data_IF_774181223430
#
_entry.id   IF_774181223430
#
_cell.length_a   1.000
_cell.length_b   1.000
_cell.length_c   1.000
_cell.angle_alpha   90.00
_cell.angle_beta   90.00
_cell.angle_gamma   90.00
#
_symmetry.space_group_name_H-M   'P 1'
#
loop_
_entity.id
_entity.type
_entity.pdbx_description
1 polymer ?
#
# COMPACT_ATOMS: atom_id res chain seq x y z
N UNK A 1 -39.22 48.74 -19.98
CA UNK A 1 -40.40 48.69 -20.77
C UNK A 1 -40.45 49.60 -21.85
N UNK A 2 -40.26 48.13 -22.67
CA UNK A 2 -39.96 47.68 -24.35
C UNK A 2 -41.54 48.54 -24.90
N UNK A 3 -41.44 49.27 -25.51
CA UNK A 3 -42.52 50.32 -25.94
C UNK A 3 -43.46 49.86 -26.94
N UNK A 4 -45.13 49.32 -26.06
CA UNK A 4 -45.86 49.22 -26.56
C UNK A 4 -46.53 49.87 -27.63
N UNK A 5 -45.89 50.57 -28.25
CA UNK A 5 -46.23 51.33 -29.51
C UNK A 5 -45.29 51.22 -30.56
N UNK A 6 -44.72 49.79 -30.93
CA UNK A 6 -44.39 50.01 -31.69
C UNK A 6 -45.14 48.43 -32.29
N UNK A 7 -45.73 47.80 -31.85
CA UNK A 7 -46.31 46.51 -32.68
C UNK A 7 -48.12 47.60 -32.74
N UNK A 8 -48.07 48.05 -32.94
CA UNK A 8 -50.08 48.79 -33.38
C UNK A 8 -50.11 49.27 -34.45
N UNK A 9 -48.31 49.67 -35.44
CA UNK A 9 -48.68 50.02 -37.13
C UNK A 9 -48.14 49.27 -37.93
N UNK A 10 -48.20 47.72 -37.45
CA UNK A 10 -47.90 46.92 -38.53
C UNK A 10 -49.00 45.88 -39.17
N UNK A 11 -49.62 46.16 -40.29
CA UNK A 11 -50.62 45.40 -40.69
C UNK A 11 -50.73 44.02 -40.84
N UNK A 12 -51.40 43.07 -40.29
CA UNK A 12 -50.95 41.77 -40.61
C UNK A 12 -51.08 41.25 -41.71
N UNK A 13 -50.96 41.92 -42.81
CA UNK A 13 -50.98 41.56 -43.84
C UNK A 13 -49.52 41.95 -45.07
N UNK A 14 -48.64 42.64 -43.92
CA UNK A 14 -47.19 42.88 -44.45
C UNK A 14 -46.29 41.98 -43.75
N UNK A 15 -46.57 41.12 -42.84
CA UNK A 15 -46.36 39.71 -42.26
C UNK A 15 -46.19 39.20 -43.15
N UNK A 16 -45.32 38.99 -44.12
CA UNK A 16 -45.17 37.98 -45.00
C UNK A 16 -44.74 36.74 -43.91
N UNK A 17 -45.11 35.76 -44.07
CA UNK A 17 -44.94 34.31 -43.55
C UNK A 17 -43.21 33.77 -43.64
N UNK A 18 -42.27 34.04 -42.65
CA UNK A 18 -41.31 33.85 -43.11
C UNK A 18 -41.03 32.67 -43.47
N UNK A 19 -40.27 32.55 -44.74
CA UNK A 19 -40.01 31.23 -45.34
C UNK A 19 -38.85 30.61 -44.79
N UNK A 20 -39.64 28.79 -44.04
CA UNK A 20 -38.75 28.70 -43.09
C UNK A 20 -37.81 28.09 -43.75
N UNK A 21 -36.62 28.42 -43.68
CA UNK A 21 -35.00 27.93 -44.32
C UNK A 21 -34.56 26.59 -44.10
N UNK A 22 -34.72 25.67 -45.04
CA UNK A 22 -33.82 24.45 -44.95
C UNK A 22 -32.47 24.35 -44.59
N UNK A 23 -32.24 23.75 -43.53
CA UNK A 23 -30.51 23.53 -43.49
C UNK A 23 -30.36 22.69 -44.00
N UNK A 24 -29.18 22.79 -44.58
CA UNK A 24 -28.22 21.58 -45.36
C UNK A 24 -27.89 20.91 -44.09
N UNK A 25 -27.43 19.46 -44.37
CA UNK A 25 -27.02 18.46 -43.06
C UNK A 25 -25.73 19.20 -42.86
N UNK A 26 -25.05 19.58 -43.50
CA UNK A 26 -23.70 20.84 -43.64
C UNK A 26 -23.29 22.19 -42.61
N UNK A 27 -24.98 22.70 -42.92
CA UNK A 27 -25.37 23.98 -42.44
C UNK A 27 -25.85 23.67 -40.33
N UNK A 28 -26.47 22.46 -40.23
CA UNK A 28 -27.13 21.55 -39.17
C UNK A 28 -25.59 21.23 -38.02
N UNK A 29 -24.78 20.40 -39.10
CA UNK A 29 -23.70 20.38 -38.24
C UNK A 29 -22.35 21.46 -37.53
N UNK A 30 -22.44 22.52 -38.50
CA UNK A 30 -22.18 24.06 -38.09
C UNK A 30 -22.67 24.19 -37.08
N UNK A 31 -23.94 24.38 -36.99
CA UNK A 31 -24.91 25.41 -35.93
C UNK A 31 -24.64 24.49 -34.49
N UNK A 32 -24.77 23.23 -34.67
CA UNK A 32 -24.26 22.28 -33.83
C UNK A 32 -22.97 22.45 -32.67
N UNK A 33 -21.99 22.58 -34.16
CA UNK A 33 -20.93 22.62 -33.28
C UNK A 33 -20.66 24.01 -32.58
N UNK A 34 -20.92 25.34 -32.73
CA UNK A 34 -21.07 26.49 -32.66
C UNK A 34 -21.89 26.89 -31.22
N UNK A 35 -23.21 25.82 -30.77
CA UNK A 35 -23.68 25.78 -29.49
C UNK A 35 -23.19 25.13 -28.77
N UNK A 36 -22.10 24.05 -29.44
CA UNK A 36 -21.87 22.64 -27.96
C UNK A 36 -20.61 22.52 -28.19
N UNK A 37 -20.01 23.38 -29.20
CA UNK A 37 -18.07 23.89 -28.25
C UNK A 37 -17.87 23.98 -27.37
N UNK A 38 -18.32 25.27 -26.50
CA UNK A 38 -17.92 24.55 -24.83
C UNK A 38 -18.02 23.79 -24.06
N UNK A 39 -19.13 22.47 -24.17
CA UNK A 39 -19.40 21.39 -23.70
C UNK A 39 -18.48 20.45 -24.34
N UNK A 40 -18.26 19.81 -25.77
CA UNK A 40 -17.73 19.51 -26.56
C UNK A 40 -16.08 19.83 -25.75
N UNK A 41 -15.46 20.81 -25.48
CA UNK A 41 -14.12 21.30 -25.17
C UNK A 41 -14.45 20.41 -23.64
N UNK A 42 -15.21 20.75 -22.77
CA UNK A 42 -15.32 20.81 -21.46
C UNK A 42 -15.26 18.69 -21.45
N UNK A 43 -16.30 18.11 -22.03
CA UNK A 43 -16.20 16.66 -22.11
C UNK A 43 -14.76 16.15 -22.16
N UNK A 44 -14.42 16.98 -23.26
CA UNK A 44 -13.11 16.09 -24.05
C UNK A 44 -11.80 16.64 -23.06
N UNK A 45 -12.10 17.33 -22.26
CA UNK A 45 -10.67 17.78 -20.98
C UNK A 45 -10.94 16.35 -20.10
N UNK A 46 -12.35 16.57 -19.48
CA UNK A 46 -12.66 15.22 -18.65
C UNK A 46 -12.20 14.14 -19.04
N UNK A 47 -12.61 13.99 -20.56
CA UNK A 47 -12.67 12.23 -20.63
C UNK A 47 -10.66 11.86 -20.35
N UNK A 48 -9.86 13.39 -21.18
CA UNK A 48 -8.69 12.93 -21.55
C UNK A 48 -8.13 12.97 -19.86
N UNK A 49 -8.68 13.67 -18.72
CA UNK A 49 -8.52 13.60 -17.56
C UNK A 49 -8.91 12.48 -16.72
N UNK A 50 -10.15 11.30 -16.91
CA UNK A 50 -10.36 10.39 -16.87
C UNK A 50 -9.34 9.01 -17.25
N UNK A 51 -8.97 9.35 -18.50
CA UNK A 51 -8.45 8.49 -19.28
C UNK A 51 -6.84 8.29 -18.52
N UNK A 52 -5.91 9.56 -18.56
CA UNK A 52 -4.73 9.79 -17.72
C UNK A 52 -4.75 9.15 -16.88
N UNK A 53 -5.57 9.51 -15.65
CA UNK A 53 -6.05 8.82 -14.19
C UNK A 53 -6.06 6.87 -14.37
N UNK A 54 -6.72 6.88 -15.34
CA UNK A 54 -7.02 5.54 -15.47
C UNK A 54 -6.22 4.59 -15.98
N UNK A 55 -5.41 5.26 -17.15
CA UNK A 55 -3.81 4.70 -18.04
C UNK A 55 -2.80 4.42 -16.38
N UNK A 56 -2.69 5.58 -15.58
CA UNK A 56 -2.06 5.76 -14.82
C UNK A 56 -1.79 4.72 -13.78
N UNK A 57 -3.19 4.37 -13.46
CA UNK A 57 -3.27 3.56 -12.18
C UNK A 57 -3.10 2.03 -13.13
N UNK A 58 -3.36 2.04 -14.32
CA UNK A 58 -3.92 0.39 -14.62
C UNK A 58 -1.65 0.46 -15.45
N UNK A 59 -1.11 1.11 -16.11
CA UNK A 59 -0.19 0.50 -16.49
C UNK A 59 1.25 1.01 -15.87
N UNK A 60 1.36 1.99 -14.95
CA UNK A 60 2.39 2.56 -14.39
C UNK A 60 2.67 2.44 -12.79
N UNK A 61 1.65 1.54 -12.63
CA UNK A 61 1.63 1.02 -10.87
C UNK A 61 2.22 -0.26 -10.79
N UNK A 62 3.19 -0.11 -10.75
CA UNK A 62 4.04 -1.54 -10.11
C UNK A 62 3.32 -2.43 -9.26
N UNK A 63 2.40 -3.60 -9.37
CA UNK A 63 2.05 -4.44 -8.23
C UNK A 63 3.04 -5.48 -7.93
N UNK A 64 2.98 -4.87 -6.03
CA UNK A 64 4.14 -5.85 -5.57
C UNK A 64 3.72 -7.13 -6.16
N UNK A 65 4.89 -8.33 -5.72
CA UNK A 65 4.90 -9.66 -5.70
C UNK A 65 4.41 -10.42 -4.67
N UNK A 66 5.19 -9.75 -3.56
CA UNK A 66 5.13 -9.62 -2.03
C UNK A 66 5.09 -8.67 -1.34
N UNK A 67 4.09 -8.83 0.00
CA UNK A 67 4.46 -7.53 1.00
C UNK A 67 4.61 -8.00 2.18
N UNK A 68 6.02 -7.58 3.08
CA UNK A 68 6.58 -7.51 4.36
C UNK A 68 6.02 -6.18 4.98
N UNK A 69 5.22 -6.84 6.36
CA UNK A 69 5.34 -5.64 7.11
C UNK A 69 6.68 -5.71 7.85
N UNK A 70 7.26 -4.44 8.51
CA UNK A 70 7.69 -4.30 9.33
C UNK A 70 7.36 -3.31 10.40
N UNK A 71 7.25 -3.66 11.50
CA UNK A 71 6.71 -3.00 12.70
C UNK A 71 7.79 -2.06 13.64
N UNK A 72 8.36 -1.33 14.05
CA UNK A 72 8.98 -0.82 14.86
C UNK A 72 8.43 0.51 15.35
N UNK A 73 9.00 1.04 16.24
CA UNK A 73 8.81 1.76 17.66
C UNK A 73 9.28 3.46 16.86
N UNK A 74 10.13 3.42 15.73
CA UNK A 74 10.75 4.58 15.41
C UNK A 74 10.48 4.19 13.55
N UNK A 75 10.99 5.26 12.83
CA UNK A 75 10.89 5.04 11.50
C UNK A 75 12.46 4.20 11.00
N UNK A 76 12.22 3.26 9.68
CA UNK A 76 13.31 2.63 9.19
C UNK A 76 14.40 3.87 8.26
N UNK A 77 15.73 3.60 8.13
CA UNK A 77 16.43 4.28 7.16
C UNK A 77 15.76 4.34 6.10
N UNK A 78 15.86 5.26 5.00
CA UNK A 78 15.43 4.79 3.65
C UNK A 78 16.07 4.13 3.02
N UNK A 79 17.38 4.03 3.08
CA UNK A 79 18.38 3.29 2.99
C UNK A 79 18.44 2.17 2.97
N UNK A 80 17.97 1.44 3.93
CA UNK A 80 17.90 -0.01 4.46
C UNK A 80 16.94 0.10 4.53
N UNK A 81 15.64 0.57 4.04
CA UNK A 81 14.23 -0.01 3.23
C UNK A 81 14.33 -0.45 2.13
N UNK A 82 15.04 0.45 1.09
CA UNK A 82 15.28 0.24 0.02
C UNK A 82 16.15 -1.09 -0.48
N UNK A 83 17.66 -1.06 0.54
CA UNK A 83 18.41 -1.98 0.23
C UNK A 83 17.65 -3.52 0.56
N UNK A 84 16.85 -3.36 1.79
CA UNK A 84 15.94 -4.66 2.09
C UNK A 84 14.85 -5.04 0.80
N UNK A 85 14.16 -3.76 0.46
CA UNK A 85 12.91 -4.62 -0.73
C UNK A 85 14.16 -5.30 -1.67
N UNK A 86 15.17 -4.45 -2.36
CA UNK A 86 15.93 -4.89 -3.35
C UNK A 86 16.87 -6.64 -2.91
N UNK A 87 17.37 -6.62 -1.81
CA UNK A 87 17.77 -7.59 -1.10
C UNK A 87 16.90 -9.14 -1.13
N UNK A 88 15.59 -8.53 -1.28
CA UNK A 88 14.33 -9.70 -0.45
C UNK A 88 13.85 -9.88 -2.08
N UNK A 89 13.73 -9.03 -2.72
CA UNK A 89 13.59 -9.51 -4.44
C UNK A 89 14.30 -10.73 -5.29
N UNK A 90 15.19 -10.81 -4.59
CA UNK A 90 16.05 -12.19 -4.89
C UNK A 90 15.52 -13.26 -4.71
N UNK A 91 14.79 -13.37 -3.49
CA UNK A 91 14.47 -14.65 -3.39
C UNK A 91 12.66 -14.85 -3.55
N UNK A 92 11.99 -13.87 -4.27
CA UNK A 92 10.88 -13.88 -5.01
C UNK A 92 10.92 -14.19 -5.94
N UNK A 93 9.32 -14.76 -6.73
CA UNK A 93 9.24 -15.04 -7.66
C UNK A 93 8.77 -13.96 -8.47
N UNK A 94 8.30 -13.72 -10.06
CA UNK A 94 7.42 -13.23 -10.41
C UNK A 94 5.86 -13.57 -10.93
N UNK A 95 4.92 -13.36 -9.41
CA UNK A 95 3.67 -13.77 -9.11
C UNK A 95 2.59 -13.06 -10.28
N UNK A 96 2.60 -11.91 -10.56
CA UNK A 96 1.65 -11.09 -11.18
C UNK A 96 2.00 -11.23 -12.85
N UNK A 97 3.21 -12.14 -13.41
CA UNK A 97 3.63 -11.68 -14.77
C UNK A 97 4.25 -10.59 -15.43
N UNK A 98 4.80 -9.83 -14.90
CA UNK A 98 5.43 -8.48 -15.41
C UNK A 98 6.64 -8.22 -15.74
N UNK A 99 7.65 -9.02 -15.50
CA UNK A 99 8.51 -9.66 -15.67
C UNK A 99 9.58 -9.08 -15.10
N UNK A 100 9.11 -8.62 -13.63
CA UNK A 100 9.87 -8.11 -12.46
C UNK A 100 9.53 -9.15 -11.13
N UNK A 101 10.16 -9.16 -9.72
CA UNK A 101 10.18 -9.17 -8.80
C UNK A 101 9.74 -8.18 -8.26
N UNK A 102 9.04 -8.17 -7.67
CA UNK A 102 9.10 -6.72 -6.52
C UNK A 102 8.35 -7.08 -4.90
N UNK A 103 9.11 -6.88 -4.22
CA UNK A 103 9.03 -6.51 -2.51
C UNK A 103 8.48 -5.28 -2.30
N UNK A 104 7.50 -5.08 -1.59
CA UNK A 104 7.36 -3.81 -1.00
C UNK A 104 7.21 -3.89 0.41
N UNK A 105 8.00 -3.25 1.30
CA UNK A 105 8.10 -3.09 3.02
C UNK A 105 6.97 -2.09 3.16
N UNK A 106 5.82 -2.34 4.08
CA UNK A 106 4.91 -2.26 4.80
C UNK A 106 5.04 -1.60 6.06
N UNK A 107 5.85 -0.68 6.35
CA UNK A 107 6.55 0.09 7.68
C UNK A 107 5.31 0.51 8.56
N UNK A 108 5.16 -0.04 9.08
CA UNK A 108 4.20 0.60 10.52
C UNK A 108 5.35 1.41 12.05
N UNK A 109 5.02 2.49 12.11
CA UNK A 109 5.53 2.74 13.61
C UNK A 109 4.27 2.62 14.75
N UNK A 110 4.59 1.26 15.32
CA UNK A 110 4.26 1.17 16.49
C UNK A 110 5.52 0.73 17.46
N UNK A 111 4.61 1.41 19.17
CA UNK A 111 5.77 1.48 20.17
C UNK A 111 4.81 0.59 21.02
N UNK A 112 4.88 -0.39 21.73
CA UNK A 112 4.27 -1.53 22.40
C UNK A 112 4.53 -0.75 24.01
N UNK A 113 5.66 -0.02 24.35
CA UNK A 113 5.85 0.59 25.34
C UNK A 113 4.75 1.04 26.41
N UNK A 114 4.77 1.33 27.57
CA UNK A 114 3.91 1.88 28.34
C UNK A 114 3.49 3.03 27.88
N UNK A 115 2.53 3.19 27.77
CA UNK A 115 1.33 4.91 27.14
C UNK A 115 2.17 5.69 28.09
N UNK A 116 2.54 5.66 29.76
CA UNK A 116 2.48 6.48 30.39
C UNK A 116 3.69 7.40 29.83
N UNK A 117 4.96 6.22 29.43
CA UNK A 117 6.29 7.30 28.83
C UNK A 117 6.57 7.78 27.93
N UNK A 118 5.58 7.40 26.77
CA UNK A 118 5.48 7.98 25.20
C UNK A 118 4.99 8.99 25.76
N UNK A 119 5.87 10.45 24.50
CA UNK A 119 5.68 11.62 24.14
C UNK A 119 4.15 11.67 23.28
N UNK A 120 3.95 12.71 23.55
CA UNK A 120 2.28 12.94 22.80
C UNK A 120 2.80 12.49 21.12
N UNK A 121 4.15 13.15 20.79
CA UNK A 121 4.26 12.32 19.03
C UNK A 121 4.13 11.40 18.75
N UNK A 122 5.11 10.74 19.36
CA UNK A 122 4.80 9.07 19.55
C UNK A 122 3.63 8.12 19.79
N UNK A 123 2.87 8.65 20.68
CA UNK A 123 1.39 8.22 21.02
C UNK A 123 0.71 8.53 19.58
N UNK A 124 0.67 9.79 19.07
CA UNK A 124 0.06 9.70 17.50
C UNK A 124 0.40 8.88 16.65
N UNK A 125 1.73 8.80 16.36
CA UNK A 125 2.56 7.75 15.51
C UNK A 125 1.96 6.42 15.61
N UNK A 126 1.79 6.06 16.80
CA UNK A 126 1.40 5.00 17.49
C UNK A 126 -0.18 4.32 17.21
N UNK A 127 -1.05 5.39 17.10
CA UNK A 127 -2.22 5.52 16.91
C UNK A 127 -2.47 5.29 15.10
N UNK A 128 -1.60 6.25 14.51
CA UNK A 128 -1.99 5.98 12.94
C UNK A 128 -1.42 4.48 12.24
N UNK A 129 -0.41 3.79 13.02
CA UNK A 129 0.38 2.67 12.82
C UNK A 129 -0.46 1.40 13.17
N UNK A 130 -1.48 1.80 14.40
CA UNK A 130 -2.09 0.38 14.90
C UNK A 130 -3.27 0.31 13.95
N UNK A 131 -3.98 2.06 13.33
CA UNK A 131 -4.62 1.53 12.36
C UNK A 131 -4.33 1.03 10.75
N UNK A 132 -3.43 1.54 10.42
CA UNK A 132 -2.60 0.78 9.34
C UNK A 132 -2.28 -0.62 9.57
N UNK A 133 -2.03 -1.03 10.27
CA UNK A 133 -1.25 -2.32 10.75
C UNK A 133 -2.56 -2.91 10.65
N UNK A 134 -3.98 -3.13 11.81
CA UNK A 134 -5.02 -3.20 11.17
C UNK A 134 -5.88 -3.78 9.99
N UNK A 135 -5.73 -2.45 9.44
CA UNK A 135 -6.14 -2.98 7.76
C UNK A 135 -4.69 -3.99 7.27
N UNK A 136 -3.67 -3.84 7.56
CA UNK A 136 -2.85 -5.21 6.16
C UNK A 136 -3.64 -6.40 7.37
N UNK A 137 -3.47 -6.46 8.38
CA UNK A 137 -4.02 -7.74 9.09
C UNK A 137 -5.57 -8.23 8.74
N UNK A 138 -6.46 -7.63 8.58
CA UNK A 138 -8.14 -7.73 8.22
C UNK A 138 -7.74 -8.49 6.84
N UNK A 139 -6.90 -7.21 6.08
CA UNK A 139 -7.24 -7.39 4.45
C UNK A 139 -5.97 -9.09 4.13
N UNK A 140 -5.01 -9.37 4.78
CA UNK A 140 -3.90 -10.37 4.54
C UNK A 140 -3.42 -9.73 3.46
N UNK A 141 -3.05 -8.26 3.61
CA UNK A 141 -1.98 -7.86 2.45
C UNK A 141 -0.63 -8.73 2.88
N UNK A 142 0.28 -8.43 4.17
CA UNK A 142 1.49 -8.67 4.27
C UNK A 142 1.47 -10.14 4.88
N UNK A 143 2.48 -11.19 4.41
CA UNK A 143 2.73 -12.66 4.49
C UNK A 143 3.70 -12.64 6.02
N UNK A 144 4.88 -11.79 5.39
CA UNK A 144 5.82 -11.86 6.35
C UNK A 144 5.44 -10.54 7.01
N UNK A 145 6.31 -10.76 8.51
CA UNK A 145 6.29 -9.60 9.02
C UNK A 145 7.89 -9.62 9.74
N UNK A 146 8.13 -8.49 10.02
CA UNK A 146 9.46 -7.76 10.58
C UNK A 146 9.20 -7.47 11.56
N UNK A 147 9.95 -7.82 12.96
CA UNK A 147 8.52 -7.32 13.96
C UNK A 147 10.09 -6.89 15.27
N UNK A 148 9.87 -5.30 15.69
CA UNK A 148 11.24 -5.38 17.09
C UNK A 148 10.62 -5.87 18.29
N UNK A 149 9.35 -5.81 18.22
CA UNK A 149 8.49 -6.56 19.71
C UNK A 149 7.90 -7.53 18.94
N UNK A 150 8.32 -8.72 19.00
CA UNK A 150 7.43 -9.55 18.76
C UNK A 150 6.11 -10.08 19.69
N UNK A 151 6.74 -10.12 21.43
CA UNK A 151 5.53 -10.10 22.35
C UNK A 151 4.25 -9.24 22.27
N UNK A 152 4.76 -7.83 21.99
CA UNK A 152 3.77 -6.84 22.10
C UNK A 152 2.93 -7.01 20.34
N UNK A 153 3.32 -7.35 19.78
CA UNK A 153 2.77 -7.48 18.31
C UNK A 153 1.90 -8.72 18.60
N UNK A 154 2.29 -9.80 18.69
CA UNK A 154 1.07 -11.21 18.63
C UNK A 154 0.03 -10.59 20.10
N UNK A 155 0.39 -10.08 21.40
CA UNK A 155 -0.93 -9.35 22.16
C UNK A 155 -2.00 -8.91 21.46
N UNK A 156 -1.28 -7.87 20.53
CA UNK A 156 -2.21 -7.01 20.13
C UNK A 156 -3.14 -7.31 19.22
N UNK A 157 -2.08 -8.05 18.28
CA UNK A 157 -3.07 -8.96 16.81
C UNK A 157 -3.49 -10.11 16.39
N UNK A 158 -2.78 -11.25 17.32
CA UNK A 158 -2.67 -12.48 17.23
C UNK A 158 -2.93 -12.98 16.02
N UNK A 159 -1.26 -12.41 15.15
CA UNK A 159 -1.31 -12.91 13.90
C UNK A 159 -0.72 -13.54 13.01
N UNK A 160 0.35 -13.96 14.11
CA UNK A 160 1.30 -15.11 13.56
C UNK A 160 0.92 -16.53 13.70
N UNK A 161 1.73 -17.10 12.90
CA UNK A 161 1.58 -18.64 13.33
C UNK A 161 2.93 -19.39 13.92
N UNK A 162 2.47 -20.90 14.44
CA UNK A 162 3.61 -21.32 14.80
C UNK A 162 4.93 -21.94 13.41
N UNK A 163 6.28 -21.67 14.21
CA UNK A 163 7.05 -22.02 13.04
C UNK A 163 7.16 -23.37 12.54
N UNK A 164 6.01 -24.12 13.39
CA UNK A 164 5.67 -25.40 12.47
C UNK A 164 4.35 -25.56 11.69
N UNK A 165 4.05 -24.23 11.26
CA UNK A 165 2.83 -23.80 10.52
C UNK A 165 1.42 -23.88 11.21
N UNK A 166 1.43 -24.47 12.43
CA UNK A 166 0.49 -24.62 12.91
C UNK A 166 -0.17 -23.27 13.71
N UNK A 167 -1.84 -23.34 13.63
CA UNK A 167 -2.14 -21.96 14.08
C UNK A 167 -2.21 -22.05 16.10
N UNK A 168 -2.14 -20.80 16.37
CA UNK A 168 -2.00 -20.83 17.75
C UNK A 168 -3.50 -21.00 18.11
N UNK A 169 -4.00 -21.71 19.71
CA UNK A 169 -5.33 -21.50 19.94
C UNK A 169 -5.87 -20.16 21.10
N UNK A 170 -6.15 -19.83 20.67
CA UNK A 170 -7.31 -18.32 21.69
C UNK A 170 -6.71 -18.55 22.78
N UNK A 171 -5.93 -19.12 23.39
CA UNK A 171 -5.02 -18.97 25.11
C UNK A 171 -3.58 -19.17 24.85
N UNK A 172 -3.09 -18.87 23.79
CA UNK A 172 -1.72 -19.40 23.54
C UNK A 172 -0.77 -17.59 23.47
N UNK A 173 -1.38 -16.89 23.97
CA UNK A 173 -0.68 -15.36 23.32
C UNK A 173 1.21 -15.62 24.43
N UNK A 174 1.66 -16.30 25.21
CA UNK A 174 2.29 -16.45 26.29
C UNK A 174 3.61 -17.05 26.01
N UNK A 175 3.46 -17.48 24.02
CA UNK A 175 4.81 -18.52 23.47
C UNK A 175 4.99 -18.11 22.43
N UNK A 176 4.66 -16.73 21.92
CA UNK A 176 5.36 -15.78 20.91
C UNK A 176 6.36 -16.39 20.07
N UNK A 177 7.69 -16.44 21.15
CA UNK A 177 8.79 -17.14 20.72
C UNK A 177 8.67 -18.10 19.95
N UNK A 178 7.68 -19.43 19.87
CA UNK A 178 7.69 -20.30 18.63
C UNK A 178 7.21 -19.73 17.43
N UNK A 179 6.70 -18.42 17.60
CA UNK A 179 6.18 -18.27 16.28
C UNK A 179 7.24 -17.42 15.31
N UNK A 180 8.29 -16.86 16.02
CA UNK A 180 9.03 -16.20 15.25
C UNK A 180 10.83 -16.63 15.36
N UNK A 181 11.34 -16.49 14.35
CA UNK A 181 13.45 -16.60 14.08
C UNK A 181 13.76 -14.99 14.33
N UNK A 182 15.14 -14.95 15.50
CA UNK A 182 15.65 -14.08 15.08
C UNK A 182 16.33 -13.41 13.79
N UNK A 183 16.19 -12.43 13.62
CA UNK A 183 17.08 -12.06 12.22
C UNK A 183 18.75 -13.16 12.17
N UNK A 184 19.40 -13.09 12.94
CA UNK A 184 20.75 -13.48 13.06
C UNK A 184 20.86 -14.86 12.98
N UNK A 185 19.03 -15.92 13.50
CA UNK A 185 19.29 -17.23 13.59
C UNK A 185 18.80 -17.52 12.57
N UNK A 186 18.14 -16.74 11.00
CA UNK A 186 18.13 -17.39 9.68
C UNK A 186 19.71 -16.58 8.88
N UNK A 187 20.16 -17.67 8.21
CA UNK A 187 21.57 -17.05 7.71
C UNK A 187 21.63 -16.71 6.18
N UNK A 188 20.09 -16.85 6.08
CA UNK A 188 19.82 -16.15 4.18
C UNK A 188 19.63 -14.87 4.87
N UNK A 189 18.95 -14.45 5.70
CA UNK A 189 18.75 -12.45 6.28
C UNK A 189 19.78 -12.17 6.76
N UNK A 190 20.90 -12.75 7.45
CA UNK A 190 22.08 -12.64 8.01
C UNK A 190 22.98 -12.55 7.30
N UNK A 191 23.09 -13.23 6.23
CA UNK A 191 24.05 -13.07 5.02
C UNK A 191 23.64 -12.16 3.99
N UNK A 192 22.86 -11.41 3.93
CA UNK A 192 22.12 -10.44 3.28
C UNK A 192 23.33 -9.34 3.42
N UNK A 193 23.78 -8.77 1.83
CA UNK A 193 24.23 -7.41 1.56
C UNK A 193 23.07 -6.09 1.56
N UNK A 194 23.10 -5.27 3.00
CA UNK A 194 22.21 -4.16 2.90
C UNK A 194 22.69 -2.88 3.01
N UNK A 195 24.08 -3.12 2.92
CA UNK A 195 24.87 -1.76 2.80
C UNK A 195 24.99 -0.67 4.39
N UNK A 196 25.38 0.48 3.87
CA UNK A 196 25.61 1.19 5.38
C UNK A 196 23.94 2.93 4.83
N UNK A 197 23.49 3.20 5.93
CA UNK A 197 22.43 4.26 5.39
C UNK A 197 22.85 4.96 6.38
N UNK A 198 22.59 6.39 5.67
CA UNK A 198 23.25 7.46 6.09
C UNK A 198 22.40 8.66 6.98
N UNK A 199 22.61 9.72 6.99
CA UNK A 199 21.30 10.91 7.78
C UNK A 199 20.95 11.04 6.51
N UNK A 200 19.65 11.31 7.12
CA UNK A 200 18.37 11.62 6.39
C UNK A 200 17.45 12.28 6.75
N UNK A 201 15.96 13.00 6.37
CA UNK A 201 15.27 13.49 6.80
C UNK A 201 14.23 12.64 8.10
N UNK A 202 14.40 11.88 8.30
CA UNK A 202 13.98 10.98 9.80
C UNK A 202 14.65 10.66 10.76
N UNK A 203 16.30 10.67 10.28
CA UNK A 203 17.27 10.58 11.29
C UNK A 203 18.63 11.23 11.03
N UNK A 204 19.06 11.75 11.85
CA UNK A 204 20.52 12.43 12.25
C UNK A 204 21.73 11.36 12.17
N UNK A 205 21.86 10.03 12.13
CA UNK A 205 22.48 8.83 12.55
C UNK A 205 22.80 7.88 11.06
N UNK A 206 24.39 7.46 11.17
CA UNK A 206 24.66 6.88 10.27
C UNK A 206 25.00 5.34 11.04
N UNK A 207 25.04 4.05 10.36
CA UNK A 207 25.38 2.99 10.51
C UNK A 207 25.13 1.79 9.49
N UNK A 208 25.20 0.46 10.07
CA UNK A 208 24.60 -0.60 9.20
C UNK A 208 23.79 -0.99 9.10
N UNK A 209 22.95 -0.80 7.85
CA UNK A 209 21.84 -1.82 7.82
C UNK A 209 21.86 -2.88 8.63
N UNK A 210 22.76 -4.17 8.09
CA UNK A 210 22.59 -5.24 8.53
C UNK A 210 22.70 -5.34 10.25
N UNK A 211 23.26 -4.40 10.60
CA UNK A 211 23.62 -4.31 12.44
C UNK A 211 21.92 -3.85 12.84
N UNK A 212 21.53 -3.07 12.07
CA UNK A 212 20.16 -2.41 12.63
C UNK A 212 19.28 -3.83 12.02
N UNK A 213 19.27 -4.15 11.26
CA UNK A 213 18.17 -5.18 11.28
C UNK A 213 18.35 -6.79 12.02
N UNK A 214 19.14 -6.60 12.66
CA UNK A 214 19.90 -7.67 13.60
C UNK A 214 19.18 -7.87 14.63
N UNK A 215 18.42 -6.66 15.16
CA UNK A 215 17.80 -6.43 16.23
C UNK A 215 15.98 -7.05 16.21
N UNK A 216 15.89 -7.19 14.68
CA UNK A 216 14.22 -7.98 14.56
C UNK A 216 14.09 -9.41 14.50
N UNK A 217 12.79 -9.58 14.47
CA UNK A 217 12.97 -11.09 14.24
C UNK A 217 11.35 -11.01 13.27
N UNK A 218 11.59 -12.30 12.72
CA UNK A 218 11.24 -12.53 11.12
C UNK A 218 10.28 -13.45 11.73
N UNK A 219 8.63 -13.21 11.02
CA UNK A 219 7.62 -14.46 12.05
C UNK A 219 6.38 -14.37 10.42
N UNK A 220 5.71 -15.60 10.39
CA UNK A 220 4.79 -15.90 9.59
C UNK A 220 3.36 -15.44 9.40
N UNK A 221 2.68 -15.07 8.93
CA UNK A 221 1.07 -14.71 9.17
C UNK A 221 0.65 -15.81 9.25
N UNK A 222 -0.68 -16.18 10.07
CA UNK A 222 -1.38 -16.96 9.98
C UNK A 222 -2.40 -17.04 9.05
N UNK A 223 -3.04 -17.92 8.26
CA UNK A 223 -4.25 -18.04 8.08
C UNK A 223 -4.95 -18.56 8.46
N UNK A 224 -6.16 -17.52 9.04
CA UNK A 224 -7.47 -18.00 9.67
C UNK A 224 -8.55 -18.11 8.93
N UNK A 225 -8.92 -17.79 8.26
CA UNK A 225 -9.94 -17.95 7.07
C UNK A 225 -9.51 -18.21 5.61
N UNK A 226 -10.49 -18.73 5.23
CA UNK A 226 -10.05 -19.07 3.27
C UNK A 226 -9.46 -17.89 2.37
N UNK A 227 -10.20 -16.94 2.61
CA UNK A 227 -9.63 -15.66 2.00
C UNK A 227 -8.55 -15.17 2.02
N UNK A 228 -8.06 -15.02 3.59
CA UNK A 228 -6.38 -14.97 3.93
C UNK A 228 -5.55 -15.94 3.19
N UNK A 229 -5.74 -17.26 3.14
CA UNK A 229 -5.02 -17.80 2.67
C UNK A 229 -4.48 -17.48 1.17
N UNK A 230 -5.90 -17.29 0.63
CA UNK A 230 -5.79 -17.01 -0.96
C UNK A 230 -4.82 -15.37 -0.97
N UNK A 231 -5.07 -14.87 0.04
CA UNK A 231 -4.11 -13.63 -0.45
C UNK A 231 -2.76 -13.81 -0.05
N UNK A 232 -2.37 -15.25 0.71
CA UNK A 232 -1.29 -14.93 1.45
C UNK A 232 -0.39 -16.61 0.20
N UNK A 233 -1.05 -16.39 -0.51
CA UNK A 233 -0.85 -17.64 -1.68
C UNK A 233 0.72 -16.99 -2.29
N UNK A 234 1.94 -18.14 -2.42
CA UNK A 234 2.92 -17.86 -2.56
C UNK A 234 4.01 -17.54 -1.72
N UNK A 235 3.33 -16.68 -0.38
CA UNK A 235 3.98 -16.18 0.61
C UNK A 235 4.88 -17.49 1.79
N UNK A 236 3.94 -18.52 1.44
CA UNK A 236 4.73 -19.66 1.61
C UNK A 236 6.21 -20.17 1.66
N UNK A 237 6.35 -20.07 0.14
CA UNK A 237 7.35 -20.80 -0.55
C UNK A 237 8.82 -19.34 -0.22
N UNK A 238 8.48 -17.87 -0.14
CA UNK A 238 8.73 -16.98 0.08
C UNK A 238 9.48 -17.25 1.59
N UNK A 239 8.59 -17.48 2.00
CA UNK A 239 9.09 -17.80 3.49
C UNK A 239 10.11 -18.62 4.19
N UNK A 240 9.89 -19.73 3.73
CA UNK A 240 10.49 -20.90 3.13
C UNK A 240 11.96 -20.54 2.95
N UNK A 241 12.01 -19.91 1.75
CA UNK A 241 13.49 -19.48 0.67
C UNK A 241 14.17 -18.75 2.17
N UNK A 242 13.34 -17.62 2.69
CA UNK A 242 13.77 -16.80 3.45
C UNK A 242 14.45 -17.21 5.52
N UNK A 243 13.74 -18.62 5.68
CA UNK A 243 13.82 -19.05 6.77
C UNK A 243 14.81 -20.59 6.40
N UNK A 244 15.44 -20.58 5.06
CA UNK A 244 16.25 -21.76 4.80
C UNK A 244 17.63 -22.10 5.56
N UNK A 245 17.39 -23.10 6.83
CA UNK A 245 17.93 -23.50 7.56
C UNK A 245 18.31 -22.59 8.93
N UNK A 246 17.36 -22.09 9.35
CA UNK A 246 17.27 -21.22 10.73
C UNK A 246 16.98 -22.20 11.87
N UNK A 247 17.47 -21.95 12.83
CA UNK A 247 17.38 -22.73 14.11
C UNK A 247 16.98 -21.38 15.32
N UNK A 248 16.03 -21.78 16.14
CA UNK A 248 15.48 -20.71 16.52
C UNK A 248 16.03 -20.55 17.68
N UNK A 249 16.36 -19.38 18.45
CA UNK A 249 17.08 -18.80 19.30
C UNK A 249 15.83 -17.87 20.24
N UNK A 250 14.71 -17.61 19.77
CA UNK A 250 13.68 -16.57 20.19
C UNK A 250 13.08 -16.99 21.67
N UNK A 251 13.50 -17.59 22.21
CA UNK A 251 12.93 -18.34 23.77
C UNK A 251 13.30 -17.21 24.54
N UNK A 252 12.61 -16.64 25.30
CA UNK A 252 12.86 -15.67 26.66
C UNK A 252 14.04 -16.04 27.48
N UNK A 253 14.89 -14.94 27.86
CA UNK A 253 15.39 -15.42 28.60
C UNK A 253 15.00 -15.31 30.34
N UNK A 254 15.29 -17.11 30.66
CA UNK A 254 14.45 -17.03 32.08
C UNK A 254 15.07 -15.98 33.30
#
# INVERSE_FOLDING_TARGET
MASYRYERDIDPKDIAPRKERQYTRKERWANWWDYNLKWVIIIGIAAAFAAYNFIGQYFFVTKPDYNVAVVAPYYLPEDTVNALQDALAAYGEDRNGDGKVVVTLNVYTLDYSDTETQTESAAYLTMAGTTKLATDVQGGLSSVFLLWDPAGFEESTGSLRYLDGTLPSADSDEDWWNMVYKWDDCPVLAGLDLGDYGPDTTQSRSGSSQEYMSQFYVGMRGAWNSGTADNLAGGEEFWQKLTEGAVSTAAPEG
#
